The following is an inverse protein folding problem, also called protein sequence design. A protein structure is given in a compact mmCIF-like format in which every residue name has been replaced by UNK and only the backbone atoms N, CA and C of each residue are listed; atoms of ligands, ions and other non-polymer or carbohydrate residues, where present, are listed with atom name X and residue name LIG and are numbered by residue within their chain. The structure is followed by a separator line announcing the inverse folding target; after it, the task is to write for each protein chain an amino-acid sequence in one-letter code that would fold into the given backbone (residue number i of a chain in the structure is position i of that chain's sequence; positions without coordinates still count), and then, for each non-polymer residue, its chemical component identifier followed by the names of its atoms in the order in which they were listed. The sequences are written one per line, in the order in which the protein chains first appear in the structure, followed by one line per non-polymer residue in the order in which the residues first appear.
data_IF_332669320810
#
_entry.id   IF_332669320810
#
_cell.length_a   1.000
_cell.length_b   1.000
_cell.length_c   1.000
_cell.angle_alpha   90.00
_cell.angle_beta   90.00
_cell.angle_gamma   90.00
#
_symmetry.space_group_name_H-M   'P 1'
#
loop_
_entity.id
_entity.type
_entity.pdbx_description
1 polymer ?
#
# COMPACT_ATOMS: atom_id res chain seq x y z
N UNK A 1 4.92 -24.03 7.68
CA UNK A 1 3.87 -24.84 6.93
C UNK A 1 3.76 -24.99 5.27
N UNK A 2 3.01 -25.22 4.73
CA UNK A 2 2.48 -25.46 3.43
C UNK A 2 1.38 -25.52 2.68
N UNK A 3 0.90 -24.30 1.86
CA UNK A 3 -1.00 -24.28 1.65
C UNK A 3 -0.44 -24.40 0.36
N UNK A 4 -1.79 -24.83 -0.27
CA UNK A 4 -1.43 -25.06 -1.74
C UNK A 4 -3.51 -24.45 -1.91
N UNK A 5 -3.70 -23.55 -3.03
CA UNK A 5 -5.36 -23.37 -3.16
C UNK A 5 -5.25 -23.34 -4.86
N UNK A 6 -6.29 -23.27 -5.24
CA UNK A 6 -6.93 -22.66 -7.09
C UNK A 6 -7.40 -21.49 -6.71
N UNK A 7 -6.65 -20.53 -7.46
CA UNK A 7 -6.99 -19.06 -7.53
C UNK A 7 -8.21 -19.55 -8.28
N UNK A 8 -9.33 -18.37 -7.76
CA UNK A 8 -10.62 -18.24 -8.67
C UNK A 8 -10.80 -16.23 -8.70
N UNK A 9 -12.06 -16.61 -9.58
CA UNK A 9 -12.48 -15.34 -10.26
C UNK A 9 -13.25 -14.24 -8.32
N UNK A 10 -13.27 -14.99 -7.53
CA UNK A 10 -14.11 -13.61 -6.24
C UNK A 10 -12.09 -13.63 -5.68
N UNK A 11 -11.58 -14.42 -5.74
CA UNK A 11 -10.17 -13.92 -5.05
C UNK A 11 -9.37 -12.48 -6.10
N UNK A 12 -9.84 -12.91 -7.39
CA UNK A 12 -9.14 -11.56 -8.09
C UNK A 12 -9.97 -10.34 -7.85
N UNK A 13 -11.71 -10.51 -7.71
CA UNK A 13 -12.66 -8.93 -7.38
C UNK A 13 -11.94 -8.62 -6.12
N UNK A 14 -11.82 -9.25 -4.88
CA UNK A 14 -11.32 -9.47 -3.55
C UNK A 14 -9.91 -8.81 -3.66
N UNK A 15 -8.90 -9.22 -4.18
CA UNK A 15 -7.61 -8.91 -4.23
C UNK A 15 -7.42 -7.23 -5.11
N UNK A 16 -8.40 -7.10 -6.12
CA UNK A 16 -8.59 -5.91 -6.65
C UNK A 16 -9.36 -4.98 -6.05
N UNK A 17 -10.15 -5.32 -5.25
CA UNK A 17 -11.24 -4.22 -4.37
C UNK A 17 -10.40 -3.74 -3.00
N UNK A 18 -9.30 -4.83 -2.97
CA UNK A 18 -8.37 -4.34 -1.53
C UNK A 18 -7.68 -3.62 -2.11
N UNK A 19 -6.69 -3.75 -2.62
CA UNK A 19 -5.70 -2.67 -3.46
C UNK A 19 -6.32 -1.44 -3.85
N UNK A 20 -7.86 -1.09 -3.62
CA UNK A 20 -8.11 0.04 -4.18
C UNK A 20 -8.51 1.00 -3.12
N UNK A 21 -9.04 -0.15 -1.80
CA UNK A 21 -9.17 0.26 -0.90
C UNK A 21 -7.92 0.66 0.54
N UNK A 22 -7.13 -0.32 0.34
CA UNK A 22 -5.42 0.24 0.72
C UNK A 22 -4.71 1.02 0.28
N UNK A 23 -5.02 2.25 -0.45
CA UNK A 23 -4.87 3.72 -0.37
C UNK A 23 -5.19 4.11 1.09
N UNK A 24 -4.73 3.67 1.86
CA UNK A 24 -3.59 4.40 3.09
C UNK A 24 -2.77 4.77 2.47
N UNK A 25 -2.86 6.33 1.82
CA UNK A 25 -1.65 7.14 1.43
C UNK A 25 -0.78 6.84 2.63
N UNK A 26 0.46 6.56 1.66
CA UNK A 26 1.92 6.63 2.28
C UNK A 26 1.50 7.64 3.22
N UNK A 27 1.79 7.97 4.17
CA UNK A 27 2.69 8.56 5.46
C UNK A 27 3.81 9.93 4.11
N UNK A 28 4.36 8.96 3.45
CA UNK A 28 4.87 10.26 2.44
C UNK A 28 4.36 10.37 1.98
N UNK A 29 3.50 10.06 1.35
CA UNK A 29 2.71 11.14 -0.02
C UNK A 29 1.61 12.18 0.87
N UNK A 30 1.08 11.69 2.28
CA UNK A 30 0.48 12.51 2.48
C UNK A 30 1.29 13.82 3.15
N UNK A 31 2.33 13.68 3.55
CA UNK A 31 3.42 14.65 4.21
C UNK A 31 4.12 15.14 2.74
N UNK A 32 4.41 14.80 1.51
CA UNK A 32 4.41 15.48 0.55
C UNK A 32 3.17 16.43 0.24
N UNK A 33 2.09 15.93 0.23
CA UNK A 33 0.68 17.06 -0.43
C UNK A 33 0.74 17.97 0.56
N UNK A 34 0.79 17.73 1.99
CA UNK A 34 0.96 19.02 2.76
C UNK A 34 1.89 19.59 2.59
N UNK A 35 3.32 18.88 2.61
CA UNK A 35 4.64 20.47 2.14
C UNK A 35 4.31 21.55 0.48
N UNK A 36 3.11 20.57 -0.44
CA UNK A 36 2.81 21.13 -1.50
C UNK A 36 2.29 22.64 -0.96
N UNK A 37 1.06 21.93 0.17
CA UNK A 37 0.16 23.61 0.14
C UNK A 37 0.65 24.30 1.37
N UNK A 38 1.61 23.92 2.07
CA UNK A 38 2.72 24.83 2.76
C UNK A 38 3.34 26.08 1.97
N UNK A 39 4.05 25.07 0.27
CA UNK A 39 4.93 26.09 -0.20
C UNK A 39 4.04 27.14 -0.83
N UNK A 40 2.62 26.50 -1.20
CA UNK A 40 1.68 27.72 -1.72
C UNK A 40 1.26 28.84 -0.94
N UNK A 41 1.00 28.16 0.08
CA UNK A 41 0.69 29.59 1.43
C UNK A 41 1.71 30.36 1.51
N UNK A 42 2.72 30.12 1.83
CA UNK A 42 3.84 31.00 1.85
C UNK A 42 4.52 31.94 0.24
N UNK A 43 4.52 31.58 -0.57
CA UNK A 43 4.10 32.10 -2.09
C UNK A 43 2.93 33.11 -1.94
N UNK A 44 1.59 32.90 -1.95
CA UNK A 44 0.85 33.83 -1.69
C UNK A 44 0.83 34.73 -0.46
N UNK A 45 1.61 34.33 0.23
CA UNK A 45 1.69 35.39 1.74
C UNK A 45 2.50 36.50 1.15
N UNK A 46 3.96 35.54 0.16
CA UNK A 46 4.79 36.76 0.00
C UNK A 46 4.36 37.74 -1.62
N UNK A 47 3.48 36.87 -1.96
CA UNK A 47 3.07 37.91 -3.50
C UNK A 47 1.83 39.07 -2.97
N UNK A 48 0.95 38.93 -1.83
CA UNK A 48 0.18 39.37 -1.22
C UNK A 48 1.47 40.79 -0.16
N UNK A 49 2.06 40.58 0.95
CA UNK A 49 3.27 41.50 1.04
C UNK A 49 3.66 42.11 -0.35
N UNK A 50 4.28 41.83 -1.14
CA UNK A 50 4.64 42.86 -2.34
C UNK A 50 3.77 43.02 -3.11
N UNK A 51 2.60 43.11 -3.08
CA UNK A 51 1.24 44.13 -3.43
C UNK A 51 0.79 45.01 -2.41
N UNK A 52 0.67 44.39 -1.11
CA UNK A 52 0.81 45.84 -0.59
C UNK A 52 1.99 46.72 -0.29
N UNK A 53 3.30 46.40 -0.47
CA UNK A 53 4.57 47.36 -0.65
C UNK A 53 4.15 47.97 -2.17
N UNK A 54 3.36 48.19 -2.84
CA UNK A 54 3.51 48.54 -4.04
C UNK A 54 4.81 48.50 -4.42
N UNK A 55 5.49 47.26 -4.40
CA UNK A 55 6.35 46.20 -5.41
C UNK A 55 6.09 46.28 -6.86
N UNK A 56 7.32 46.42 -7.91
CA UNK A 56 6.37 46.92 -9.16
C UNK A 56 6.17 45.82 -9.93
N UNK A 57 5.18 45.76 -10.76
CA UNK A 57 4.32 44.15 -10.81
C UNK A 57 5.46 42.93 -11.39
N UNK A 58 6.62 43.87 -12.37
CA UNK A 58 7.16 42.58 -12.79
C UNK A 58 7.74 41.52 -11.80
N UNK A 59 8.30 41.78 -10.50
CA UNK A 59 9.10 41.32 -9.64
C UNK A 59 7.76 40.69 -9.32
N UNK A 60 5.95 40.94 -8.96
CA UNK A 60 5.05 40.18 -8.77
C UNK A 60 4.71 38.99 -9.50
N UNK A 61 5.01 39.22 -10.82
CA UNK A 61 5.16 38.07 -12.22
C UNK A 61 6.55 37.43 -11.98
N UNK A 62 7.33 37.90 -11.95
CA UNK A 62 8.57 36.96 -11.49
C UNK A 62 8.35 36.05 -10.26
N UNK A 63 7.91 36.22 -9.18
CA UNK A 63 7.53 35.54 -7.79
C UNK A 63 6.24 34.47 -8.47
N UNK A 64 5.75 35.03 -9.14
CA UNK A 64 4.33 34.05 -9.37
C UNK A 64 4.62 32.81 -10.37
N UNK A 65 6.34 33.53 -11.57
CA UNK A 65 6.24 32.39 -12.42
C UNK A 65 7.03 31.15 -11.62
N UNK A 66 7.69 31.87 -10.75
CA UNK A 66 9.13 30.59 -9.91
C UNK A 66 7.94 29.76 -9.18
N UNK A 67 6.84 30.11 -8.64
CA UNK A 67 5.31 29.24 -7.72
C UNK A 67 5.45 28.27 -8.91
N UNK A 68 4.51 28.65 -10.15
CA UNK A 68 3.84 27.90 -11.33
C UNK A 68 5.31 27.30 -11.54
N UNK A 69 6.51 27.61 -11.98
CA UNK A 69 7.44 25.77 -11.83
C UNK A 69 8.10 25.13 -10.62
N UNK A 70 7.88 25.71 -9.76
CA UNK A 70 7.88 24.65 -8.67
C UNK A 70 6.93 24.08 -8.66
N UNK A 71 5.72 24.32 -8.60
CA UNK A 71 4.18 23.35 -8.29
C UNK A 71 4.43 22.55 -9.68
N UNK A 72 4.56 22.89 -10.73
CA UNK A 72 4.83 21.77 -11.87
C UNK A 72 5.75 20.99 -11.60
N UNK A 73 6.81 21.05 -11.10
CA UNK A 73 7.85 19.88 -10.41
C UNK A 73 7.35 19.26 -9.37
N UNK A 74 7.08 20.43 -8.60
CA UNK A 74 6.41 18.63 -7.59
C UNK A 74 5.16 18.07 -7.91
N UNK A 75 4.33 17.97 -8.58
CA UNK A 75 3.11 17.72 -8.65
C UNK A 75 3.57 16.20 -9.98
N UNK A 76 4.90 16.82 -10.78
CA UNK A 76 5.58 15.74 -11.62
C UNK A 76 5.77 14.61 -10.50
N UNK A 77 6.66 15.19 -9.64
CA UNK A 77 7.28 14.43 -8.90
C UNK A 77 6.08 13.70 -7.74
N UNK A 78 5.59 13.94 -7.52
CA UNK A 78 4.40 13.48 -6.98
C UNK A 78 3.75 12.01 -7.57
N UNK A 79 3.26 12.32 -8.74
CA UNK A 79 2.91 11.50 -10.22
C UNK A 79 3.81 10.45 -10.22
N UNK A 80 4.95 10.89 -10.62
CA UNK A 80 6.13 9.40 -10.53
C UNK A 80 6.01 8.80 -9.32
N UNK A 81 6.32 9.44 -8.23
CA UNK A 81 6.34 8.51 -6.74
C UNK A 81 4.70 7.64 -6.53
N UNK A 82 3.87 8.74 -6.89
CA UNK A 82 2.91 7.53 -6.95
C UNK A 82 2.91 6.22 -7.50
N UNK A 83 3.09 6.66 -9.17
CA UNK A 83 3.19 5.56 -10.46
C UNK A 83 4.38 4.33 -9.60
N UNK A 84 5.55 4.69 -9.21
CA UNK A 84 6.93 3.26 -8.67
C UNK A 84 5.93 3.19 -7.04
N UNK A 85 5.00 3.74 -6.31
CA UNK A 85 4.36 3.10 -5.06
C UNK A 85 3.07 1.97 -5.63
N UNK A 86 2.51 2.58 -6.81
CA UNK A 86 1.65 1.79 -7.40
C UNK A 86 2.59 0.29 -8.18
N UNK A 87 3.33 0.67 -8.88
CA UNK A 87 4.12 -0.62 -9.40
C UNK A 87 4.49 -1.53 -8.51
N UNK A 88 5.42 -0.70 -7.38
CA UNK A 88 5.94 -1.91 -6.11
C UNK A 88 4.96 -2.12 -5.47
N UNK A 89 3.78 -1.70 -5.13
CA UNK A 89 2.56 -2.79 -4.43
C UNK A 89 1.70 -3.40 -5.63
N UNK A 90 2.04 -3.53 -6.71
CA UNK A 90 0.66 -4.27 -7.25
C UNK A 90 1.19 -5.79 -6.82
N UNK A 91 -0.13 -6.44 -6.11
CA UNK A 91 0.27 -7.96 -6.18
C UNK A 91 0.47 -8.62 -7.36
N UNK A 92 0.64 -9.80 -6.91
CA UNK A 92 1.27 -11.28 -8.03
C UNK A 92 0.01 -10.84 -8.82
N UNK A 93 -0.09 -11.05 -10.20
CA UNK A 93 -0.72 -10.63 -11.40
C UNK A 93 -1.40 -12.20 -11.97
N UNK A 94 -2.33 -12.79 -10.77
CA UNK A 94 -3.05 -14.21 -10.65
C UNK A 94 -3.69 -14.19 -11.95
N UNK A 95 -3.65 -15.85 -12.57
CA UNK A 95 -5.17 -15.84 -14.02
C UNK A 95 -5.94 -16.89 -13.16
N UNK A 96 -6.95 -16.92 -13.61
CA UNK A 96 -8.10 -17.61 -13.28
C UNK A 96 -7.95 -18.89 -13.05
N UNK A 97 -8.13 -19.94 -12.41
CA UNK A 97 -7.61 -21.08 -11.93
C UNK A 97 -6.11 -21.44 -11.79
N UNK A 98 -5.28 -20.79 -11.77
CA UNK A 98 -3.69 -20.74 -11.40
C UNK A 98 -3.75 -21.00 -10.05
N UNK A 99 -2.99 -22.25 -9.64
CA UNK A 99 -2.12 -22.82 -8.47
C UNK A 99 -1.63 -21.70 -7.95
N UNK A 100 -2.13 -21.36 -6.75
CA UNK A 100 -1.04 -20.24 -5.93
C UNK A 100 -0.29 -21.26 -4.37
N UNK A 101 1.06 -21.37 -3.98
CA UNK A 101 1.37 -21.70 -2.97
C UNK A 101 1.63 -21.00 -2.53
N UNK A 102 1.36 -20.94 -0.65
CA UNK A 102 1.64 -20.16 0.39
C UNK A 102 2.95 -20.87 1.33
N UNK A 103 4.06 -20.81 1.69
CA UNK A 103 5.42 -21.21 2.32
C UNK A 103 5.38 -20.31 3.48
N UNK A 104 5.04 -21.11 5.08
CA UNK A 104 5.09 -20.05 5.77
C UNK A 104 6.57 -20.55 6.50
N UNK A 105 7.69 -19.76 7.19
CA UNK A 105 9.01 -20.16 7.24
C UNK A 105 8.95 -19.95 8.69
N UNK A 106 9.85 -19.61 9.81
CA UNK A 106 10.17 -18.99 10.68
C UNK A 106 10.60 -17.62 10.79
N UNK A 107 10.71 -17.46 9.33
CA UNK A 107 11.48 -15.37 8.77
C UNK A 107 10.19 -15.27 7.97
N UNK A 108 9.80 -16.17 6.98
CA UNK A 108 9.05 -15.53 6.11
C UNK A 108 7.74 -15.99 5.65
N UNK A 109 7.20 -15.40 4.84
CA UNK A 109 5.59 -16.32 4.32
C UNK A 109 5.88 -15.83 2.86
N UNK A 110 6.18 -17.07 2.16
CA UNK A 110 6.39 -16.86 0.64
C UNK A 110 4.96 -16.89 -0.46
N UNK A 111 4.69 -16.29 -1.35
CA UNK A 111 3.75 -16.82 -1.89
C UNK A 111 4.40 -16.65 -3.46
N UNK A 112 3.49 -17.98 -3.89
CA UNK A 112 4.09 -18.23 -5.40
C UNK A 112 3.49 -18.95 -6.29
N UNK A 113 3.39 -18.57 -7.90
CA UNK A 113 2.79 -19.07 -8.62
C UNK A 113 3.18 -20.54 -9.41
N UNK A 114 2.13 -20.98 -10.31
CA UNK A 114 2.66 -21.96 -11.43
C UNK A 114 3.98 -21.47 -11.97
N UNK A 115 4.36 -20.29 -11.88
CA UNK A 115 5.23 -19.97 -13.01
C UNK A 115 5.90 -19.48 -12.31
N UNK A 116 6.49 -19.77 -11.51
CA UNK A 116 7.49 -19.08 -10.33
C UNK A 116 7.94 -17.98 -10.42
N UNK A 117 6.48 -17.13 -10.34
CA UNK A 117 6.90 -15.64 -9.74
C UNK A 117 6.55 -15.78 -8.17
N UNK A 118 7.17 -15.07 -7.26
CA UNK A 118 7.18 -15.19 -6.29
C UNK A 118 7.39 -13.89 -5.42
N UNK A 119 6.35 -13.99 -4.19
CA UNK A 119 6.74 -12.94 -3.43
C UNK A 119 6.91 -13.30 -1.75
N UNK A 120 7.78 -12.39 -1.39
CA UNK A 120 8.64 -12.56 -0.07
C UNK A 120 8.12 -11.80 1.44
N UNK A 121 7.51 -12.16 1.99
CA UNK A 121 6.66 -11.04 3.06
C UNK A 121 7.97 -11.46 4.04
N UNK A 122 8.70 -10.95 4.97
CA UNK A 122 9.52 -11.38 6.10
C UNK A 122 8.30 -10.97 7.16
N UNK A 123 8.37 -11.79 8.44
CA UNK A 123 7.79 -11.89 8.94
C UNK A 123 7.73 -10.62 10.25
N UNK A 124 9.03 -10.04 10.34
CA UNK A 124 9.43 -8.95 11.12
C UNK A 124 8.71 -7.34 10.11
N UNK A 125 8.34 -7.23 8.96
CA UNK A 125 7.41 -6.40 8.25
C UNK A 125 6.23 -6.41 8.51
N UNK A 126 5.58 -7.44 9.12
CA UNK A 126 4.16 -7.92 8.83
C UNK A 126 3.75 -6.49 10.11
N UNK A 127 2.73 -6.12 9.58
CA UNK A 127 1.58 -4.97 10.55
C UNK A 127 0.49 -5.40 11.21
N UNK A 128 -0.16 -5.97 10.57
CA UNK A 128 -1.53 -5.96 11.33
C UNK A 128 -1.88 -7.11 10.21
N UNK A 129 -2.60 -7.97 10.64
CA UNK A 129 -3.32 -9.24 10.41
C UNK A 129 -4.86 -8.83 10.67
N UNK A 130 -5.78 -8.60 9.55
CA UNK A 130 -7.06 -8.32 9.31
C UNK A 130 -7.92 -10.00 8.80
N UNK A 131 -8.83 -10.65 9.35
CA UNK A 131 -9.51 -11.72 9.15
C UNK A 131 -11.22 -11.42 8.97
N UNK A 132 -11.53 -11.63 7.57
CA UNK A 132 -13.31 -11.21 7.86
C UNK A 132 -13.52 -12.57 7.18
N UNK A 133 -15.25 -12.60 6.91
CA UNK A 133 -15.47 -13.65 6.74
C UNK A 133 -15.47 -14.66 5.86
N UNK A 134 -14.50 -14.60 4.43
CA UNK A 134 -13.87 -15.13 3.98
C UNK A 134 -12.52 -15.16 3.09
N UNK A 135 -11.45 -14.26 4.16
CA UNK A 135 -10.46 -13.91 3.70
C UNK A 135 -9.59 -13.43 5.02
N UNK A 136 -8.16 -13.44 5.05
CA UNK A 136 -7.40 -12.88 5.71
C UNK A 136 -6.26 -12.32 4.89
N UNK A 137 -6.22 -11.10 5.24
CA UNK A 137 -5.43 -10.33 4.85
C UNK A 137 -4.17 -9.97 5.95
N UNK A 138 -2.85 -10.07 5.21
CA UNK A 138 -1.72 -9.97 5.86
C UNK A 138 -0.93 -8.56 5.23
N UNK A 139 -0.94 -7.68 6.28
CA UNK A 139 -1.07 -6.40 5.71
C UNK A 139 0.69 -5.89 6.35
N UNK A 140 1.26 -6.15 5.19
CA UNK A 140 3.22 -5.87 5.63
C UNK A 140 3.89 -4.69 5.15
N UNK A 141 4.52 -3.74 5.30
CA UNK A 141 5.46 -3.38 5.36
C UNK A 141 5.72 -2.55 3.85
N UNK A 142 5.38 -1.36 3.18
CA UNK A 142 6.23 -1.11 1.76
C UNK A 142 5.62 -2.52 1.01
N UNK A 143 4.75 -3.20 1.16
CA UNK A 143 4.14 -4.42 -0.10
C UNK A 143 3.12 -4.22 -0.05
N UNK A 144 2.03 -4.96 -1.14
CA UNK A 144 1.34 -5.39 -1.13
C UNK A 144 0.22 -6.52 -0.11
N UNK A 145 -0.59 -6.33 0.32
CA UNK A 145 -1.58 -7.52 1.25
C UNK A 145 -1.15 -8.63 0.77
N UNK A 146 -0.81 -9.57 1.40
CA UNK A 146 -0.58 -11.39 1.36
C UNK A 146 -2.68 -11.31 1.78
N UNK A 147 -3.00 -11.77 0.30
CA UNK A 147 -4.63 -12.02 0.73
C UNK A 147 -4.74 -13.39 0.23
N UNK A 148 -4.76 -14.72 2.02
CA UNK A 148 -5.64 -15.94 1.76
C UNK A 148 -7.09 -16.13 1.81
N UNK A 149 -7.61 -16.55 0.88
CA UNK A 149 -8.84 -17.23 1.94
C UNK A 149 -8.76 -18.47 2.86
N UNK A 150 -10.07 -18.36 2.85
CA UNK A 150 -10.47 -18.82 4.39
C UNK A 150 -10.48 -20.20 4.32
N UNK A 151 -11.55 -20.51 2.65
CA UNK A 151 -11.48 -22.18 2.35
C UNK A 151 -10.49 -22.59 2.32
N UNK A 152 -9.44 -22.02 2.55
CA UNK A 152 -8.02 -22.89 1.64
C UNK A 152 -7.35 -23.98 3.45
N UNK A 153 -7.93 -23.09 4.52
CA UNK A 153 -7.60 -23.75 5.79
C UNK A 153 -9.13 -25.11 5.88
N UNK A 154 -8.32 -26.57 6.23
CA UNK A 154 -9.50 -27.17 6.55
C UNK A 154 -10.36 -27.14 7.46
N UNK A 155 -10.06 -26.85 8.95
CA UNK A 155 -10.44 -26.56 9.71
C UNK A 155 -10.15 -25.42 10.85
N UNK A 156 -10.78 -25.21 11.68
CA UNK A 156 -10.64 -23.52 12.35
C UNK A 156 -9.01 -24.25 13.26
N UNK A 157 -8.67 -25.20 13.36
CA UNK A 157 -7.79 -25.64 14.40
C UNK A 157 -6.15 -25.39 13.14
N UNK A 158 -6.72 -25.53 11.86
CA UNK A 158 -5.24 -25.37 10.80
C UNK A 158 -5.24 -23.49 11.03
N UNK A 159 -6.48 -23.29 10.92
CA UNK A 159 -6.16 -21.94 10.34
C UNK A 159 -5.47 -21.13 12.35
N UNK A 160 -5.78 -21.70 13.32
CA UNK A 160 -5.22 -21.18 14.54
C UNK A 160 -4.05 -21.28 14.76
N UNK A 161 -3.42 -22.78 14.33
CA UNK A 161 -2.15 -23.07 13.93
C UNK A 161 -1.14 -22.11 13.14
N UNK A 162 -1.92 -22.07 12.05
CA UNK A 162 -1.23 -21.08 10.74
C UNK A 162 -0.82 -19.19 11.52
N UNK A 163 -2.18 -18.81 12.23
CA UNK A 163 -2.05 -17.39 12.96
C UNK A 163 -1.35 -17.45 13.85
N UNK A 164 -0.72 -18.55 14.68
CA UNK A 164 0.34 -18.57 15.75
C UNK A 164 1.36 -18.87 15.41
N UNK A 165 1.98 -19.37 14.28
CA UNK A 165 3.48 -19.41 13.74
C UNK A 165 3.61 -18.17 12.98
N UNK A 166 2.51 -16.93 13.26
CA UNK A 166 2.77 -15.61 12.31
C UNK A 166 3.23 -14.73 13.62
N UNK A 167 2.17 -15.22 14.91
CA UNK A 167 2.36 -14.53 16.14
C UNK A 167 3.38 -14.84 16.94
N UNK A 168 3.43 -15.81 17.09
CA UNK A 168 4.25 -16.28 17.98
C UNK A 168 6.06 -15.28 18.07
N UNK A 169 6.20 -15.17 16.55
CA UNK A 169 7.04 -14.16 16.34
C UNK A 169 7.85 -12.69 16.16
N UNK A 170 6.16 -12.48 16.55
CA UNK A 170 5.87 -11.28 16.70
C UNK A 170 4.68 -10.96 17.19
N UNK A 171 4.01 -10.02 18.33
CA UNK A 171 2.99 -9.83 18.62
C UNK A 171 2.37 -8.92 17.88
N UNK A 172 1.83 -9.34 16.42
CA UNK A 172 1.46 -8.49 15.74
C UNK A 172 -0.72 -8.46 15.93
N UNK A 173 -0.98 -7.22 16.08
CA UNK A 173 -2.73 -7.49 15.93
C UNK A 173 -3.38 -8.10 14.79
N UNK A 174 -4.54 -9.01 15.31
CA UNK A 174 -4.92 -9.66 14.91
C UNK A 174 -6.63 -8.86 14.70
N UNK A 175 -7.00 -8.39 13.68
CA UNK A 175 -8.70 -7.40 13.94
C UNK A 175 -9.12 -8.81 13.45
N UNK A 176 -10.40 -8.66 14.01
CA UNK A 176 -11.62 -10.09 13.45
C UNK A 176 -12.73 -8.92 12.90
N UNK A 177 -12.59 -8.94 11.45
CA UNK A 177 -13.75 -7.83 11.48
C UNK A 177 -15.21 -8.70 11.15
N UNK A 178 -16.16 -8.27 11.79
CA UNK A 178 -17.61 -8.98 11.90
C UNK A 178 -18.57 -7.76 11.06
N UNK A 179 -18.95 -7.95 10.13
CA UNK A 179 -20.42 -7.31 9.75
C UNK A 179 -21.15 -6.91 9.96
#
# INVERSE_FOLDING_TARGET
MEIQYQFNKQDELYSANRLKYQHRFSKLLFRFAFSIILVIVVFVAAIVMMAVQDRPLWQIFLMAGILVFILAFLIFKYSLIKKAYTFLNQPLNYQNDEIIKIKVSDTDIVESDEHQNMAVYPIETITEIFIDERYIDIISENMPPLIIPLRVFKDELELENFLQLIQNKKNIPITKIND
#
